data_IF_409982426521
#
_entry.id   IF_409982426521
#
_cell.length_a   1.000
_cell.length_b   1.000
_cell.length_c   1.000
_cell.angle_alpha   90.00
_cell.angle_beta   90.00
_cell.angle_gamma   90.00
#
_symmetry.space_group_name_H-M   'P 1'
#
loop_
_entity.id
_entity.type
_entity.pdbx_description
1 polymer ?
#
# COMPACT_ATOMS: atom_id res chain seq x y z
N UNK A 1 53.43 -36.31 71.75
CA UNK A 1 54.53 -37.09 71.33
C UNK A 1 53.70 -37.89 70.30
N UNK A 2 54.55 -37.99 68.92
CA UNK A 2 54.77 -38.95 67.97
C UNK A 2 53.80 -39.61 67.72
N UNK A 3 53.34 -39.75 66.32
CA UNK A 3 52.75 -40.65 65.55
C UNK A 3 53.31 -40.17 63.93
N UNK A 4 54.60 -40.56 63.53
CA UNK A 4 54.09 -41.66 62.07
C UNK A 4 53.65 -41.35 60.58
N UNK A 5 54.48 -40.56 60.13
CA UNK A 5 54.99 -40.48 58.59
C UNK A 5 54.06 -41.52 57.88
N UNK A 6 53.26 -41.12 56.79
CA UNK A 6 52.70 -41.72 55.24
C UNK A 6 53.32 -40.32 54.16
N UNK A 7 54.26 -41.42 53.41
CA UNK A 7 54.80 -40.31 52.34
C UNK A 7 54.00 -40.32 51.82
N UNK A 8 53.59 -39.42 50.84
CA UNK A 8 52.06 -39.35 49.98
C UNK A 8 53.58 -38.55 48.65
N UNK A 9 53.72 -39.20 47.69
CA UNK A 9 54.30 -39.06 46.32
C UNK A 9 53.61 -37.84 45.68
N UNK A 10 54.33 -36.45 46.03
CA UNK A 10 53.53 -35.60 44.72
C UNK A 10 54.44 -35.86 43.26
N UNK A 11 53.72 -36.21 42.28
CA UNK A 11 53.25 -35.83 41.03
C UNK A 11 53.65 -35.07 40.49
N UNK A 12 54.70 -34.35 40.26
CA UNK A 12 54.65 -32.86 39.46
C UNK A 12 53.53 -33.25 37.95
N UNK A 13 52.67 -31.87 38.24
CA UNK A 13 51.82 -31.86 36.97
C UNK A 13 52.83 -31.11 35.75
N UNK A 14 53.01 -31.28 34.60
CA UNK A 14 53.56 -30.62 33.62
C UNK A 14 52.49 -29.39 33.75
N UNK A 15 53.63 -28.49 33.54
CA UNK A 15 52.90 -27.02 33.21
C UNK A 15 51.88 -26.49 31.61
N UNK A 16 50.89 -27.25 32.03
CA UNK A 16 49.81 -26.91 30.91
C UNK A 16 49.21 -25.41 30.94
N UNK A 17 48.77 -25.05 32.20
CA UNK A 17 47.49 -24.05 31.94
C UNK A 17 48.08 -22.52 32.03
N UNK A 18 49.05 -22.66 31.65
CA UNK A 18 50.04 -20.70 30.57
C UNK A 18 49.84 -21.26 29.23
N UNK A 19 49.52 -22.40 28.97
CA UNK A 19 49.27 -22.34 27.12
C UNK A 19 47.50 -22.14 27.02
N UNK A 20 46.68 -22.90 28.03
CA UNK A 20 45.24 -22.61 27.65
C UNK A 20 44.70 -21.10 27.77
N UNK A 21 45.04 -20.52 29.04
CA UNK A 21 45.31 -19.24 28.92
C UNK A 21 45.38 -18.00 27.86
N UNK A 22 46.97 -18.16 27.19
CA UNK A 22 47.30 -17.38 26.56
C UNK A 22 46.55 -17.46 24.80
N UNK A 23 46.16 -18.71 24.82
CA UNK A 23 45.09 -18.72 23.45
C UNK A 23 43.90 -18.26 23.62
N UNK A 24 43.43 -18.55 24.58
CA UNK A 24 41.69 -17.66 25.04
C UNK A 24 42.02 -16.24 25.06
N UNK A 25 42.72 -15.74 26.10
CA UNK A 25 43.07 -14.17 26.02
C UNK A 25 43.51 -13.72 24.62
N UNK A 26 43.93 -14.15 23.71
CA UNK A 26 44.38 -14.09 22.04
C UNK A 26 43.24 -14.14 21.41
N UNK A 27 42.20 -15.01 21.41
CA UNK A 27 41.29 -15.46 20.44
C UNK A 27 40.50 -14.17 21.05
N UNK A 28 40.24 -13.93 22.28
CA UNK A 28 39.20 -12.81 22.83
C UNK A 28 39.48 -11.52 22.56
N UNK A 29 41.07 -11.15 22.48
CA UNK A 29 41.42 -10.03 21.49
C UNK A 29 41.12 -9.49 20.63
N UNK A 30 41.53 -10.93 19.74
CA UNK A 30 41.36 -11.01 18.44
C UNK A 30 39.20 -10.70 18.02
N UNK A 31 38.86 -11.22 18.60
CA UNK A 31 37.33 -11.15 18.79
C UNK A 31 36.71 -9.54 18.92
N UNK A 32 37.51 -9.07 20.27
CA UNK A 32 37.31 -7.28 20.66
C UNK A 32 38.37 -6.76 19.31
N UNK A 33 38.94 -6.86 18.96
CA UNK A 33 39.67 -5.62 18.00
C UNK A 33 38.96 -5.90 16.81
N UNK A 34 38.31 -6.73 16.46
CA UNK A 34 37.29 -7.24 15.31
C UNK A 34 36.02 -6.62 15.42
N UNK A 35 35.55 -7.23 16.48
CA UNK A 35 34.38 -6.32 17.26
C UNK A 35 33.98 -5.21 17.01
N UNK A 36 35.86 -4.16 17.22
CA UNK A 36 35.83 -2.75 17.35
C UNK A 36 35.84 -2.13 16.29
N UNK A 37 36.57 -2.98 14.88
CA UNK A 37 36.74 -2.78 13.61
C UNK A 37 35.09 -2.47 13.12
N UNK A 38 34.12 -3.77 13.22
CA UNK A 38 33.25 -4.07 12.66
C UNK A 38 32.11 -2.66 13.13
N UNK A 39 32.23 -2.44 14.69
CA UNK A 39 31.77 -1.03 14.83
C UNK A 39 31.88 0.05 14.56
N UNK A 40 33.23 0.47 14.50
CA UNK A 40 33.94 1.28 13.42
C UNK A 40 33.68 1.82 12.24
N UNK A 41 33.51 0.12 11.31
CA UNK A 41 33.34 0.60 10.13
C UNK A 41 32.10 0.85 9.64
N UNK A 42 30.92 0.65 10.57
CA UNK A 42 29.43 0.70 9.88
C UNK A 42 28.91 1.67 10.86
N UNK A 43 29.64 2.50 11.70
CA UNK A 43 29.24 3.57 12.49
C UNK A 43 28.86 4.85 11.62
N UNK A 44 27.86 5.58 11.15
CA UNK A 44 27.35 6.38 10.74
C UNK A 44 28.66 8.10 11.09
N UNK A 45 29.05 8.64 10.10
CA UNK A 45 29.86 9.66 10.57
C UNK A 45 28.79 11.04 10.79
N UNK A 46 28.34 10.88 12.32
CA UNK A 46 27.45 12.24 13.01
C UNK A 46 28.16 13.42 12.58
N UNK A 47 29.50 13.74 12.29
CA UNK A 47 30.00 14.73 12.20
C UNK A 47 29.77 15.50 10.86
N UNK A 48 29.82 14.56 9.80
CA UNK A 48 29.20 14.93 8.45
C UNK A 48 27.66 14.90 8.54
N UNK A 49 26.77 14.19 9.03
CA UNK A 49 25.44 14.51 9.31
C UNK A 49 24.92 15.89 9.81
N UNK A 50 25.76 16.31 10.86
CA UNK A 50 25.10 17.28 11.48
C UNK A 50 25.80 18.96 10.57
N UNK A 51 26.25 18.63 9.74
CA UNK A 51 26.66 19.64 8.63
C UNK A 51 25.99 19.51 7.47
N UNK A 52 25.26 18.50 7.46
CA UNK A 52 24.68 18.58 5.94
C UNK A 52 23.26 19.45 6.10
N UNK A 53 22.79 20.00 4.82
CA UNK A 53 21.92 21.08 4.96
C UNK A 53 20.56 20.01 4.57
N UNK A 54 19.17 20.81 5.00
CA UNK A 54 18.01 20.10 4.93
C UNK A 54 17.76 20.38 3.00
N UNK A 55 17.54 19.04 2.55
CA UNK A 55 17.23 18.82 1.48
C UNK A 55 15.98 18.24 0.59
N UNK A 56 15.79 18.48 -0.58
CA UNK A 56 14.72 17.76 -1.17
C UNK A 56 15.27 16.32 -1.93
N UNK A 57 14.50 15.32 -1.31
CA UNK A 57 15.62 14.09 -2.47
C UNK A 57 13.94 13.44 -2.91
N UNK A 58 14.41 13.54 -4.15
CA UNK A 58 12.66 12.75 -5.34
C UNK A 58 12.60 11.55 -4.79
N UNK A 59 11.40 10.91 -5.41
CA UNK A 59 11.47 9.58 -4.95
C UNK A 59 10.89 8.99 -6.45
N UNK A 60 11.35 7.83 -7.09
CA UNK A 60 11.15 6.87 -8.12
C UNK A 60 9.45 6.83 -8.26
N UNK A 61 8.86 6.50 -6.73
CA UNK A 61 7.73 6.39 -7.15
C UNK A 61 6.96 8.17 -6.20
N UNK A 62 5.81 7.95 -6.78
CA UNK A 62 4.90 9.20 -6.23
C UNK A 62 4.43 9.21 -4.87
N UNK A 63 4.84 7.94 -4.23
CA UNK A 63 4.73 7.63 -2.65
C UNK A 63 6.11 7.27 -2.29
N UNK A 64 6.59 7.52 -1.07
CA UNK A 64 7.73 7.33 -0.68
C UNK A 64 7.37 6.04 0.88
N UNK A 65 8.11 5.15 0.99
CA UNK A 65 7.93 3.97 1.55
C UNK A 65 7.77 2.63 1.40
N UNK A 66 6.85 1.79 2.10
CA UNK A 66 7.48 0.24 1.75
C UNK A 66 6.60 0.44 0.52
N UNK A 67 7.71 -0.64 -0.37
CA UNK A 67 6.92 -1.31 -1.80
C UNK A 67 6.10 -2.77 -1.24
N UNK A 68 4.87 -2.93 -1.67
CA UNK A 68 4.27 -4.16 -1.43
C UNK A 68 4.59 -4.64 -2.08
N UNK A 69 5.25 -6.15 -1.36
CA UNK A 69 6.35 -7.13 -2.04
C UNK A 69 5.63 -9.05 -1.70
N UNK A 70 5.00 -9.21 -2.44
CA UNK A 70 4.46 -11.11 -2.08
C UNK A 70 5.70 -11.85 -2.52
N UNK A 71 5.65 -12.99 -1.77
CA UNK A 71 6.77 -13.78 -1.46
C UNK A 71 5.64 -15.29 -2.04
N UNK A 72 6.93 -16.01 -2.52
CA UNK A 72 6.29 -17.42 -2.78
C UNK A 72 7.02 -18.54 -2.20
N UNK A 73 6.30 -19.04 -0.93
CA UNK A 73 6.89 -20.16 -0.40
C UNK A 73 6.58 -21.24 -1.22
N UNK A 74 7.57 -22.37 -1.55
CA UNK A 74 7.83 -23.36 -2.01
C UNK A 74 8.19 -24.26 -0.55
N UNK A 75 7.53 -25.57 -0.83
CA UNK A 75 7.50 -26.55 0.51
C UNK A 75 7.38 -27.88 0.47
N UNK A 76 7.81 -28.59 0.50
CA UNK A 76 8.57 -29.91 0.37
C UNK A 76 8.46 -30.90 2.03
N UNK A 77 9.05 -32.22 1.69
CA UNK A 77 8.82 -33.24 2.29
C UNK A 77 10.54 -33.13 2.41
N UNK A 78 11.07 -32.99 3.87
CA UNK A 78 12.30 -32.74 4.20
C UNK A 78 13.25 -34.28 3.96
N UNK A 79 12.30 -35.49 4.21
CA UNK A 79 12.90 -37.01 4.23
C UNK A 79 14.01 -37.11 2.76
N UNK A 80 15.10 -37.59 3.14
CA UNK A 80 15.96 -38.15 2.13
C UNK A 80 15.57 -39.33 1.37
N UNK A 81 15.65 -39.04 -0.10
CA UNK A 81 14.23 -39.13 -1.52
C UNK A 81 13.67 -38.91 -1.70
N UNK A 82 12.45 -38.54 -0.49
CA UNK A 82 11.46 -37.50 -0.89
C UNK A 82 11.43 -36.37 -0.96
N UNK A 83 12.20 -35.94 -0.42
CA UNK A 83 12.96 -34.50 -0.99
C UNK A 83 13.15 -33.97 -2.55
N UNK A 84 14.05 -35.01 -2.57
CA UNK A 84 15.10 -35.13 -4.21
C UNK A 84 14.00 -35.29 -5.33
N UNK A 85 12.33 -36.06 -4.92
CA UNK A 85 11.41 -36.25 -5.76
C UNK A 85 10.46 -35.72 -5.86
N UNK A 86 10.60 -34.84 -4.61
CA UNK A 86 9.70 -33.04 -4.80
C UNK A 86 9.93 -32.26 -5.67
N UNK A 87 11.41 -32.04 -5.51
CA UNK A 87 12.11 -30.19 -5.76
C UNK A 87 12.04 -30.32 -7.13
N UNK A 88 11.85 -30.28 -8.33
CA UNK A 88 12.01 -30.40 -9.45
C UNK A 88 10.31 -29.93 -9.99
N UNK A 89 9.29 -31.24 -9.31
CA UNK A 89 7.81 -30.36 -9.29
C UNK A 89 7.16 -29.27 -8.42
N UNK A 90 7.72 -29.42 -7.13
CA UNK A 90 7.84 -28.31 -6.22
C UNK A 90 8.10 -26.48 -6.59
N UNK A 91 9.16 -26.45 -7.75
CA UNK A 91 9.89 -25.34 -8.28
C UNK A 91 9.26 -25.32 -9.62
N UNK A 92 8.31 -26.39 -10.28
CA UNK A 92 7.53 -25.92 -11.25
C UNK A 92 6.08 -25.23 -10.67
N UNK A 93 5.55 -26.22 -9.35
CA UNK A 93 4.41 -25.54 -9.01
C UNK A 93 4.81 -23.79 -8.71
N UNK A 94 5.63 -23.43 -7.78
CA UNK A 94 6.03 -22.24 -7.69
C UNK A 94 6.28 -21.06 -9.02
N UNK A 95 7.23 -21.49 -9.78
CA UNK A 95 6.62 -21.05 -11.19
C UNK A 95 5.72 -20.73 -11.73
N UNK A 96 4.69 -21.64 -11.70
CA UNK A 96 3.88 -21.14 -12.42
C UNK A 96 2.74 -20.43 -11.51
N UNK A 97 3.02 -20.26 -10.37
CA UNK A 97 2.59 -19.12 -9.48
C UNK A 97 2.58 -17.98 -9.83
N UNK A 98 3.89 -17.94 -9.78
CA UNK A 98 5.08 -16.57 -10.19
C UNK A 98 3.95 -15.65 -11.46
N UNK A 99 4.22 -16.91 -12.72
CA UNK A 99 4.11 -16.23 -13.81
C UNK A 99 2.80 -16.14 -13.92
N UNK A 100 1.40 -16.15 -13.52
CA UNK A 100 0.36 -16.48 -13.34
C UNK A 100 -0.36 -14.71 -12.44
N UNK A 101 0.56 -14.50 -11.56
CA UNK A 101 0.45 -13.50 -10.64
C UNK A 101 1.54 -12.23 -11.69
N UNK A 102 2.70 -12.23 -12.35
CA UNK A 102 3.27 -11.53 -13.37
C UNK A 102 2.15 -11.57 -14.46
N UNK A 103 1.45 -12.56 -14.74
CA UNK A 103 0.93 -12.37 -16.09
C UNK A 103 -0.34 -10.88 -15.83
N UNK A 104 -0.84 -11.02 -14.58
CA UNK A 104 -2.54 -11.05 -14.32
C UNK A 104 -3.09 -9.88 -13.79
N UNK A 105 -1.54 -9.85 -12.78
CA UNK A 105 -1.92 -8.23 -11.61
C UNK A 105 -1.01 -7.06 -12.23
N UNK A 106 -1.46 -6.47 -11.99
CA UNK A 106 -0.83 -5.12 -11.84
C UNK A 106 -0.72 -4.15 -10.31
N UNK A 107 0.00 -3.18 -10.36
CA UNK A 107 -0.13 -2.38 -9.20
C UNK A 107 -1.02 -1.54 -9.33
N UNK A 108 -2.17 -0.43 -8.84
CA UNK A 108 -2.42 0.34 -8.79
C UNK A 108 -1.99 2.13 -9.50
N UNK A 109 -0.78 1.96 -9.66
CA UNK A 109 0.70 2.82 -10.47
C UNK A 109 0.75 2.35 -11.83
N UNK A 110 0.21 1.24 -12.32
CA UNK A 110 0.30 0.76 -13.26
C UNK A 110 1.81 -0.23 -13.60
N UNK A 111 2.75 -0.40 -12.54
CA UNK A 111 3.99 -1.31 -12.59
C UNK A 111 3.82 -2.40 -12.06
N UNK A 112 4.48 -3.73 -13.15
CA UNK A 112 4.50 -4.97 -12.65
C UNK A 112 4.59 -5.13 -11.05
N UNK A 113 3.98 -6.45 -10.34
CA UNK A 113 3.85 -6.48 -9.00
C UNK A 113 5.22 -6.93 -8.48
N UNK A 114 5.82 -6.93 -7.35
CA UNK A 114 7.29 -6.81 -6.92
C UNK A 114 6.92 -8.61 -5.94
N UNK A 115 7.19 -9.46 -6.90
CA UNK A 115 7.37 -11.11 -6.15
C UNK A 115 8.78 -11.29 -5.88
N UNK A 116 8.90 -11.88 -4.76
CA UNK A 116 9.89 -12.52 -4.41
C UNK A 116 9.86 -14.20 -4.02
N UNK A 117 11.38 -15.10 -4.43
CA UNK A 117 10.08 -16.62 -4.06
C UNK A 117 11.62 -16.64 -2.77
N UNK A 118 11.09 -17.72 -1.99
CA UNK A 118 12.21 -18.66 -1.24
C UNK A 118 13.72 -18.76 -1.47
N UNK A 119 14.35 -18.82 -1.00
CA UNK A 119 15.91 -18.72 -1.69
C UNK A 119 16.37 -20.31 -1.78
N UNK A 120 15.14 -21.21 -0.98
CA UNK A 120 15.26 -22.65 -0.92
C UNK A 120 14.22 -23.61 -1.03
N UNK A 121 13.34 -24.62 -1.13
CA UNK A 121 12.48 -24.69 -0.95
C UNK A 121 12.67 -25.10 1.11
N UNK A 122 11.86 -24.64 1.28
CA UNK A 122 11.03 -24.68 3.02
C UNK A 122 10.08 -25.82 3.44
N UNK A 123 11.21 -27.02 3.86
CA UNK A 123 11.27 -28.05 4.76
C UNK A 123 11.14 -29.04 5.88
N UNK A 124 11.45 -27.74 6.44
CA UNK A 124 11.63 -27.73 8.31
C UNK A 124 12.45 -26.25 8.80
N UNK A 125 12.51 -26.15 10.47
CA UNK A 125 12.24 -25.31 10.61
C UNK A 125 13.70 -23.93 10.74
N UNK A 126 14.51 -24.76 9.94
CA UNK A 126 15.87 -24.22 10.01
C UNK A 126 15.70 -23.35 8.60
N UNK A 127 15.49 -24.13 7.60
CA UNK A 127 15.34 -23.24 6.18
C UNK A 127 13.81 -22.15 6.27
N UNK A 128 12.90 -22.70 6.63
CA UNK A 128 11.77 -21.76 6.86
C UNK A 128 12.68 -20.49 7.87
N UNK A 129 13.45 -20.54 8.61
CA UNK A 129 14.07 -19.25 9.30
C UNK A 129 15.04 -18.82 8.35
N UNK A 130 15.80 -19.49 7.69
CA UNK A 130 16.48 -18.67 6.05
C UNK A 130 15.46 -18.20 5.03
N UNK A 131 14.28 -18.77 5.12
CA UNK A 131 13.23 -17.53 4.28
C UNK A 131 12.85 -16.42 4.53
N UNK A 132 12.39 -16.45 6.21
CA UNK A 132 12.28 -15.57 7.10
C UNK A 132 13.20 -14.56 7.32
N UNK A 133 14.38 -14.36 7.41
CA UNK A 133 15.65 -13.61 6.94
C UNK A 133 15.51 -12.92 5.89
N UNK A 134 15.51 -13.78 4.48
CA UNK A 134 15.29 -13.16 3.18
C UNK A 134 13.92 -12.37 3.10
N UNK A 135 12.94 -13.09 3.43
CA UNK A 135 11.90 -11.58 3.73
C UNK A 135 11.72 -10.50 4.00
N UNK A 136 12.39 -10.20 5.38
CA UNK A 136 12.30 -9.28 6.09
C UNK A 136 13.43 -8.26 5.55
N UNK A 137 14.39 -8.98 4.80
CA UNK A 137 15.38 -7.55 4.12
C UNK A 137 14.78 -7.59 2.93
N UNK A 138 14.02 -8.26 1.97
CA UNK A 138 13.49 -8.27 1.24
C UNK A 138 12.12 -7.36 0.87
N UNK A 139 11.78 -6.80 2.02
CA UNK A 139 10.25 -6.23 3.15
C UNK A 139 8.77 -6.96 2.72
N UNK A 140 9.18 -8.08 2.71
CA UNK A 140 7.32 -8.96 2.73
C UNK A 140 6.26 -8.60 2.97
N UNK A 141 5.31 -8.11 2.29
CA UNK A 141 3.65 -8.18 2.95
C UNK A 141 2.83 -9.32 3.13
N UNK A 142 3.23 -9.97 2.00
CA UNK A 142 1.67 -11.10 1.91
C UNK A 142 2.90 -12.20 1.28
N UNK A 143 2.29 -13.73 1.78
CA UNK A 143 3.31 -14.50 0.95
C UNK A 143 2.05 -15.41 0.56
N UNK A 144 2.60 -16.50 -0.68
CA UNK A 144 1.84 -17.45 -1.07
C UNK A 144 2.85 -18.90 -0.83
N UNK A 145 2.17 -19.72 0.24
CA UNK A 145 2.86 -21.16 0.45
C UNK A 145 1.90 -21.88 -0.92
N UNK A 146 2.96 -23.10 -1.35
CA UNK A 146 2.76 -23.94 -2.22
C UNK A 146 3.38 -24.94 -2.20
N UNK A 147 2.45 -26.13 -1.92
CA UNK A 147 2.93 -27.52 -1.90
C UNK A 147 2.80 -28.52 -3.00
N UNK A 148 3.20 -29.37 -3.55
CA UNK A 148 2.54 -30.69 -4.14
C UNK A 148 2.71 -32.10 -3.54
N UNK A 149 3.28 -31.55 -2.57
CA UNK A 149 3.38 -32.99 -1.38
C UNK A 149 3.06 -32.66 -0.04
N UNK A 150 2.98 -33.82 0.88
CA UNK A 150 2.94 -33.05 2.47
C UNK A 150 4.57 -32.95 3.04
N UNK A 151 4.34 -32.01 4.02
CA UNK A 151 5.40 -30.58 4.43
C UNK A 151 5.30 -31.00 5.66
N UNK A 152 6.27 -30.24 6.47
CA UNK A 152 5.91 -30.53 8.17
C UNK A 152 5.48 -29.79 8.75
N UNK A 153 4.18 -29.40 8.33
CA UNK A 153 3.63 -28.29 8.47
C UNK A 153 3.90 -26.93 9.42
N UNK A 154 3.83 -27.56 10.78
CA UNK A 154 4.08 -26.40 12.01
C UNK A 154 5.60 -25.98 12.05
N UNK A 155 6.29 -26.86 11.82
CA UNK A 155 7.84 -26.69 11.64
C UNK A 155 8.14 -25.46 10.51
N UNK A 156 7.11 -25.07 9.31
CA UNK A 156 7.64 -24.70 8.16
C UNK A 156 7.70 -23.16 9.01
N UNK A 157 6.51 -22.61 9.90
CA UNK A 157 5.85 -21.55 10.17
C UNK A 157 7.20 -20.51 10.34
N UNK A 158 8.14 -21.25 11.01
CA UNK A 158 9.54 -19.89 10.78
C UNK A 158 10.02 -19.35 9.60
N UNK A 159 9.13 -19.73 8.48
CA UNK A 159 9.07 -18.67 7.43
C UNK A 159 8.51 -17.70 7.12
N UNK A 160 7.33 -17.10 8.25
CA UNK A 160 6.36 -16.38 8.96
C UNK A 160 6.61 -16.01 10.21
N UNK A 161 7.60 -16.76 11.20
CA UNK A 161 7.88 -16.09 12.44
C UNK A 161 8.80 -15.10 12.91
N UNK A 162 8.47 -14.23 12.34
CA UNK A 162 9.70 -12.64 12.48
C UNK A 162 9.13 -11.38 12.25
N UNK A 163 10.33 -10.37 11.84
CA UNK A 163 9.77 -9.21 12.53
C UNK A 163 8.85 -8.55 10.91
N UNK A 164 7.72 -8.02 11.65
CA UNK A 164 6.99 -7.68 10.28
C UNK A 164 5.63 -8.61 10.02
N UNK A 165 5.86 -10.04 10.28
CA UNK A 165 5.37 -11.56 9.94
C UNK A 165 3.76 -11.32 10.62
N UNK A 166 3.54 -10.91 11.34
CA UNK A 166 2.22 -10.48 11.87
C UNK A 166 1.14 -10.12 10.78
N UNK A 167 1.56 -8.86 10.51
CA UNK A 167 0.53 -7.77 9.39
C UNK A 167 0.81 -8.71 8.41
N UNK A 168 1.23 -9.53 7.51
CA UNK A 168 0.95 -10.37 5.95
C UNK A 168 -0.22 -10.97 6.06
N UNK A 169 -0.63 -10.83 4.97
CA UNK A 169 -1.35 -11.35 4.55
C UNK A 169 -1.16 -13.12 3.96
N UNK A 170 -1.52 -14.06 4.19
CA UNK A 170 -1.14 -15.74 4.04
C UNK A 170 -2.33 -15.79 2.68
N UNK A 171 -1.69 -17.12 2.26
CA UNK A 171 -2.52 -17.72 1.31
C UNK A 171 -1.70 -19.30 1.06
N UNK A 172 -1.92 -20.02 1.08
CA UNK A 172 -1.92 -21.58 0.70
C UNK A 172 -2.39 -22.35 -0.02
N UNK A 173 -1.80 -23.05 -1.40
CA UNK A 173 -2.21 -23.80 -2.30
C UNK A 173 -2.06 -25.31 -2.26
N UNK A 174 -2.70 -25.96 -1.89
CA UNK A 174 -2.14 -27.21 -2.04
C UNK A 174 -2.71 -28.26 -3.45
N UNK A 175 -1.80 -28.69 -3.98
CA UNK A 175 -2.30 -29.26 -4.93
C UNK A 175 -3.08 -30.44 -4.84
N UNK A 176 -4.07 -30.52 -5.18
CA UNK A 176 -5.18 -32.02 -5.51
C UNK A 176 -5.08 -32.74 -6.63
N UNK A 177 -4.31 -33.89 -5.76
CA UNK A 177 -3.77 -34.85 -6.68
C UNK A 177 -3.57 -36.16 -6.03
N UNK A 178 -3.78 -37.02 -6.72
CA UNK A 178 -3.30 -38.71 -5.94
C UNK A 178 -2.14 -38.74 -5.00
N UNK A 179 -0.98 -38.89 -6.61
CA UNK A 179 0.20 -39.35 -6.30
C UNK A 179 1.16 -38.83 -5.01
N UNK A 180 0.90 -37.46 -4.95
CA UNK A 180 1.45 -37.03 -3.73
C UNK A 180 0.46 -36.14 -2.55
N UNK A 181 0.68 -35.72 -2.10
CA UNK A 181 -0.63 -35.30 -0.47
C UNK A 181 -0.42 -33.88 -0.50
N UNK A 182 -0.73 -33.12 -1.61
CA UNK A 182 -0.13 -31.45 -1.28
C UNK A 182 -1.72 -31.35 -0.38
N UNK A 183 -3.10 -31.65 -0.82
CA UNK A 183 -3.62 -30.98 -0.17
C UNK A 183 -4.26 -31.69 1.15
N UNK A 184 -3.23 -32.70 1.84
CA UNK A 184 -3.50 -33.14 3.23
C UNK A 184 -2.20 -32.32 4.11
N UNK A 185 -1.10 -31.89 3.25
CA UNK A 185 -0.40 -30.53 4.08
C UNK A 185 -1.19 -29.64 3.70
N UNK A 186 -1.87 -28.61 3.20
CA UNK A 186 -2.74 -27.72 2.71
C UNK A 186 -3.30 -27.38 4.40
N UNK A 187 -4.56 -28.58 4.64
CA UNK A 187 -5.54 -28.85 5.73
C UNK A 187 -4.83 -29.05 6.75
N UNK A 188 -3.67 -29.48 6.94
CA UNK A 188 -2.27 -29.69 8.20
C UNK A 188 -1.21 -28.12 8.69
N UNK A 189 -1.03 -27.35 7.90
CA UNK A 189 -0.75 -26.33 8.09
C UNK A 189 -1.84 -25.28 7.62
N UNK A 190 -3.01 -25.17 7.42
CA UNK A 190 -4.43 -24.08 7.76
C UNK A 190 -4.20 -24.66 9.08
N UNK A 191 -4.52 -25.54 9.42
CA UNK A 191 -4.63 -25.74 10.97
C UNK A 191 -4.03 -25.72 11.95
N UNK A 192 -2.33 -25.37 11.81
CA UNK A 192 -1.15 -24.83 12.66
C UNK A 192 -1.39 -23.84 12.47
N UNK A 193 -1.42 -22.83 11.55
CA UNK A 193 -2.19 -21.28 11.36
C UNK A 193 -2.98 -20.83 12.24
N UNK A 194 -4.37 -21.58 12.20
CA UNK A 194 -5.68 -21.52 13.08
C UNK A 194 -5.22 -21.36 14.43
N UNK A 195 -4.39 -22.46 15.02
CA UNK A 195 -4.22 -22.83 16.56
C UNK A 195 -3.47 -21.10 16.81
N UNK A 196 -2.63 -21.26 16.08
CA UNK A 196 -1.81 -19.84 16.33
C UNK A 196 -2.52 -18.63 16.03
N UNK A 197 -3.97 -18.46 15.65
CA UNK A 197 -4.23 -17.40 15.45
C UNK A 197 -3.69 -16.90 14.41
N UNK A 198 -3.34 -17.51 13.36
CA UNK A 198 -2.65 -16.36 12.12
C UNK A 198 -3.91 -17.02 10.47
N UNK A 199 -4.27 -16.23 10.58
CA UNK A 199 -5.17 -15.80 9.66
C UNK A 199 -4.94 -16.28 8.23
N UNK A 200 -5.63 -17.27 6.91
CA UNK A 200 -4.35 -17.87 5.93
C UNK A 200 -5.63 -18.23 5.25
N UNK A 201 -5.84 -17.55 3.91
CA UNK A 201 -6.68 -18.02 2.93
C UNK A 201 -6.05 -19.46 2.59
N UNK A 202 -7.48 -20.68 2.44
CA UNK A 202 -7.12 -22.24 2.23
C UNK A 202 -7.14 -22.14 0.55
N UNK A 203 -6.72 -22.34 -0.58
CA UNK A 203 -6.64 -22.29 -1.95
C UNK A 203 -6.48 -23.97 -2.10
N UNK A 204 -7.79 -24.35 -2.56
CA UNK A 204 -7.92 -25.98 -2.82
C UNK A 204 -9.10 -26.27 -3.72
N UNK A 205 -8.52 -26.88 -5.15
CA UNK A 205 -9.57 -27.39 -6.48
C UNK A 205 -10.16 -28.60 -5.68
N UNK A 206 -11.75 -28.39 -6.00
CA UNK A 206 -12.69 -29.31 -5.59
C UNK A 206 -12.35 -30.69 -6.79
N UNK A 207 -11.95 -30.69 -7.69
CA UNK A 207 -11.28 -31.73 -9.25
C UNK A 207 -10.03 -31.89 -8.96
N UNK A 208 -9.34 -33.10 -9.44
CA UNK A 208 -8.07 -33.33 -9.72
C UNK A 208 -7.37 -32.40 -10.54
N UNK A 209 -6.00 -32.38 -9.80
CA UNK A 209 -5.32 -31.10 -11.24
C UNK A 209 -4.34 -32.33 -11.86
N UNK A 210 -3.54 -31.72 -12.37
CA UNK A 210 -2.46 -31.95 -13.51
C UNK A 210 -1.01 -31.22 -12.86
N UNK A 211 -0.04 -31.91 -12.94
CA UNK A 211 1.13 -30.89 -12.81
C UNK A 211 1.79 -30.23 -14.10
N UNK A 212 1.25 -31.15 -15.43
CA UNK A 212 1.10 -30.38 -16.77
C UNK A 212 0.19 -29.15 -17.28
N UNK A 213 0.71 -28.23 -17.81
CA UNK A 213 0.07 -27.32 -18.48
C UNK A 213 -0.40 -26.77 -17.39
N UNK A 214 -1.22 -25.60 -17.63
CA UNK A 214 -1.99 -24.51 -16.79
C UNK A 214 -2.74 -24.72 -15.48
N UNK A 215 -2.16 -23.47 -14.44
CA UNK A 215 -3.14 -23.56 -13.35
C UNK A 215 -4.57 -23.61 -13.45
N UNK A 216 -5.23 -24.40 -13.18
CA UNK A 216 -6.93 -24.57 -12.72
C UNK A 216 -7.31 -23.56 -12.66
N UNK A 217 -8.74 -22.83 -13.58
CA UNK A 217 -8.98 -21.78 -13.29
C UNK A 217 -9.69 -21.48 -12.25
N UNK A 218 -9.97 -22.34 -11.36
CA UNK A 218 -10.63 -22.40 -10.00
C UNK A 218 -9.49 -21.87 -8.72
N UNK A 219 -8.37 -22.34 -9.17
CA UNK A 219 -7.08 -22.05 -8.39
C UNK A 219 -6.50 -20.40 -8.78
N UNK A 220 -6.28 -20.33 -10.22
CA UNK A 220 -6.00 -19.36 -11.06
C UNK A 220 -7.08 -18.23 -9.88
N UNK A 221 -8.01 -17.94 -10.60
CA UNK A 221 -9.02 -17.22 -10.08
C UNK A 221 -8.63 -16.56 -8.53
N UNK A 222 -8.74 -17.56 -7.70
CA UNK A 222 -8.39 -17.30 -6.14
C UNK A 222 -6.90 -16.68 -5.91
N UNK A 223 -5.79 -16.79 -6.28
CA UNK A 223 -4.63 -16.56 -6.50
C UNK A 223 -4.52 -15.36 -6.62
N UNK A 224 -5.03 -14.90 -7.93
CA UNK A 224 -5.07 -13.39 -8.33
C UNK A 224 -5.89 -12.59 -7.73
N UNK A 225 -7.41 -12.73 -7.43
CA UNK A 225 -7.82 -12.29 -6.26
C UNK A 225 -7.07 -12.14 -4.85
N UNK A 226 -6.22 -13.04 -4.37
CA UNK A 226 -5.39 -13.14 -3.22
C UNK A 226 -4.39 -11.60 -3.35
N UNK A 227 -3.64 -12.23 -4.38
CA UNK A 227 -2.39 -11.25 -4.50
C UNK A 227 -3.05 -9.76 -4.73
N UNK A 228 -4.30 -9.47 -5.59
CA UNK A 228 -4.59 -7.92 -6.19
C UNK A 228 -5.10 -7.44 -4.33
N UNK A 229 -5.60 -8.23 -3.82
CA UNK A 229 -5.76 -7.54 -2.02
C UNK A 229 -4.63 -7.07 -1.55
N UNK A 230 -4.10 -8.42 -1.02
CA UNK A 230 -2.89 -8.10 -0.44
C UNK A 230 -2.06 -7.00 -0.84
N UNK A 231 -1.66 -6.44 -2.51
CA UNK A 231 -1.12 -5.54 -3.04
C UNK A 231 -1.72 -4.87 -2.03
N UNK A 232 -2.78 -4.42 -2.13
CA UNK A 232 -3.93 -3.12 -1.68
C UNK A 232 -3.69 -2.84 -0.57
N UNK A 233 -3.99 -4.33 0.63
CA UNK A 233 -3.90 -3.90 1.84
C UNK A 233 -2.50 -3.57 2.12
N UNK A 234 -0.73 -3.88 1.39
CA UNK A 234 0.55 -3.83 2.04
C UNK A 234 0.31 -2.05 1.42
N UNK A 235 0.30 -1.51 0.07
CA UNK A 235 0.30 -0.15 -0.12
C UNK A 235 -0.53 0.50 0.93
N UNK A 236 -1.46 0.64 1.54
CA UNK A 236 -1.90 1.41 2.77
C UNK A 236 -1.09 1.74 3.89
N UNK A 237 -0.02 0.91 4.14
CA UNK A 237 0.71 1.03 5.27
C UNK A 237 1.88 2.08 5.52
N UNK A 238 1.65 2.51 6.05
CA UNK A 238 3.04 3.97 5.94
C UNK A 238 2.48 5.17 5.29
N UNK A 239 1.35 5.02 5.30
CA UNK A 239 1.11 6.30 4.32
C UNK A 239 -0.10 7.28 4.90
N UNK A 240 -0.73 8.43 4.47
CA UNK A 240 -1.32 9.12 5.07
C UNK A 240 -2.60 9.28 4.18
N UNK A 241 -3.54 9.44 5.16
CA UNK A 241 -4.30 10.08 4.88
C UNK A 241 -4.93 11.94 5.13
N UNK A 242 -4.62 12.60 4.37
CA UNK A 242 -4.27 14.20 4.51
C UNK A 242 -5.95 14.72 4.76
N UNK A 243 -6.25 15.54 5.62
CA UNK A 243 -7.18 16.07 5.58
C UNK A 243 -6.92 17.71 5.65
N UNK A 244 -7.45 18.10 4.27
CA UNK A 244 -7.63 19.43 4.15
C UNK A 244 -8.71 20.40 4.72
N UNK A 245 -8.52 20.97 5.59
CA UNK A 245 -10.04 21.40 6.78
C UNK A 245 -9.94 20.13 7.77
N UNK A 246 -11.56 20.02 8.17
CA UNK A 246 -11.77 19.48 9.15
C UNK A 246 -13.13 18.95 8.89
N UNK A 247 -14.22 18.90 10.12
CA UNK A 247 -15.69 18.25 9.62
C UNK A 247 -16.03 19.03 9.38
N UNK A 248 -16.96 18.89 8.31
CA UNK A 248 -17.69 19.36 6.83
C UNK A 248 -19.58 19.51 7.53
N UNK A 249 -20.04 20.42 7.88
CA UNK A 249 -21.29 20.43 7.94
C UNK A 249 -22.04 19.42 8.85
N UNK A 250 -20.94 18.84 9.85
CA UNK A 250 -21.40 17.63 10.71
C UNK A 250 -21.42 16.58 10.29
N UNK A 251 -20.87 16.28 8.98
CA UNK A 251 -21.10 14.64 8.46
C UNK A 251 -19.88 13.88 9.04
N UNK A 252 -20.32 13.46 9.32
CA UNK A 252 -19.98 11.81 10.36
C UNK A 252 -18.76 11.32 10.03
N UNK A 253 -18.73 11.16 8.60
CA UNK A 253 -17.40 10.90 7.65
C UNK A 253 -16.21 11.79 7.91
N UNK A 254 -16.42 12.83 7.52
CA UNK A 254 -15.50 14.12 7.84
C UNK A 254 -14.78 14.14 9.15
N UNK A 255 -15.65 13.63 10.02
CA UNK A 255 -14.60 13.31 11.59
C UNK A 255 -13.72 12.18 11.58
N UNK A 256 -12.41 12.77 11.04
CA UNK A 256 -10.89 11.46 10.75
C UNK A 256 -10.63 10.85 11.94
N UNK A 257 -11.11 9.75 12.27
CA UNK A 257 -10.65 8.33 13.12
C UNK A 257 -9.17 8.12 13.08
N UNK A 258 -8.48 8.80 13.71
CA UNK A 258 -6.56 8.51 13.13
C UNK A 258 -6.51 7.46 14.28
N UNK A 259 -6.99 6.99 15.23
CA UNK A 259 -6.50 5.47 15.93
C UNK A 259 -7.27 4.51 14.83
N UNK A 260 -8.38 4.77 14.21
CA UNK A 260 -9.04 3.57 13.42
C UNK A 260 -7.95 3.30 12.19
N UNK A 261 -7.50 4.72 11.76
CA UNK A 261 -6.75 4.68 10.43
C UNK A 261 -5.49 4.02 11.04
N UNK A 262 -4.95 4.54 12.14
CA UNK A 262 -3.79 3.44 12.12
C UNK A 262 -3.60 2.05 12.50
N UNK A 263 -4.85 1.60 13.49
CA UNK A 263 -4.99 0.17 13.86
C UNK A 263 -5.39 -0.53 13.02
N UNK A 264 -6.53 -0.11 12.25
CA UNK A 264 -7.03 -0.70 10.98
C UNK A 264 -6.16 -0.76 9.75
N UNK A 265 -5.65 0.46 8.89
CA UNK A 265 -4.77 0.49 8.19
C UNK A 265 -3.58 0.66 8.04
N UNK A 266 -3.08 0.73 9.32
CA UNK A 266 -1.72 0.98 9.30
C UNK A 266 -1.23 2.60 8.52
N UNK A 267 -1.99 3.21 8.60
CA UNK A 267 -2.15 4.52 8.13
C UNK A 267 -1.51 5.61 9.27
N UNK A 268 -0.82 6.82 8.71
CA UNK A 268 -1.30 8.12 9.17
C UNK A 268 -2.42 8.95 9.26
N UNK A 269 -2.20 10.24 9.91
CA UNK A 269 -3.27 11.25 9.31
C UNK A 269 -2.52 12.84 9.38
N UNK A 270 -2.52 13.37 8.67
CA UNK A 270 -1.81 14.85 8.32
C UNK A 270 -3.14 15.81 8.41
N UNK A 271 -3.68 16.59 9.14
CA UNK A 271 -4.43 17.83 9.36
C UNK A 271 -3.55 18.68 8.74
N UNK A 272 -4.31 20.05 7.63
CA UNK A 272 -4.01 21.01 7.50
C UNK A 272 -5.14 22.00 7.47
N UNK A 273 -5.05 23.35 7.92
CA UNK A 273 -6.16 23.87 8.15
C UNK A 273 -6.18 24.48 6.40
N UNK A 274 -7.55 24.93 6.27
CA UNK A 274 -7.77 25.80 4.90
C UNK A 274 -6.72 26.92 4.49
N UNK A 275 -6.64 27.62 5.60
CA UNK A 275 -5.96 28.71 5.55
C UNK A 275 -4.40 28.58 5.17
N UNK A 276 -3.87 27.31 5.01
CA UNK A 276 -2.45 27.30 4.53
C UNK A 276 -3.12 27.16 3.13
N UNK A 277 -4.18 26.47 2.45
CA UNK A 277 -4.26 26.62 0.75
C UNK A 277 -4.35 28.27 0.23
N UNK A 278 -5.16 29.05 1.46
CA UNK A 278 -5.35 30.16 0.61
C UNK A 278 -3.63 30.53 0.59
N UNK A 279 -3.30 30.44 2.19
CA UNK A 279 -1.42 31.55 2.23
C UNK A 279 -0.58 30.93 1.11
N UNK A 280 -0.50 29.42 0.79
CA UNK A 280 -0.01 28.85 -0.63
C UNK A 280 -0.29 29.96 -1.89
N UNK A 281 -1.73 30.14 -2.26
CA UNK A 281 -2.32 30.94 -3.31
C UNK A 281 -2.00 32.53 -2.88
N UNK A 282 -2.28 33.03 -2.18
CA UNK A 282 -1.81 34.44 -1.68
C UNK A 282 -0.05 34.76 -2.19
N UNK A 283 0.70 33.56 -1.57
CA UNK A 283 1.99 34.13 -1.53
C UNK A 283 2.83 33.56 -2.70
N UNK A 284 1.97 32.95 -3.87
CA UNK A 284 2.45 32.87 -4.86
C UNK A 284 3.23 31.20 -4.87
N UNK A 285 3.25 30.49 -3.84
CA UNK A 285 4.11 29.75 -3.22
C UNK A 285 2.91 28.04 -4.01
N UNK A 286 3.20 28.14 -5.17
CA UNK A 286 3.28 27.10 -6.27
C UNK A 286 3.91 27.57 -7.52
N UNK A 287 3.95 26.52 -8.57
CA UNK A 287 4.78 26.55 -9.40
C UNK A 287 3.99 26.84 -10.40
N UNK A 288 4.56 28.18 -10.44
CA UNK A 288 4.31 29.14 -12.14
C UNK A 288 3.85 28.69 -13.54
N UNK A 289 5.23 28.11 -13.85
CA UNK A 289 5.18 27.56 -15.09
C UNK A 289 3.97 26.18 -15.53
N UNK A 290 3.88 25.51 -14.30
CA UNK A 290 2.83 24.91 -14.24
C UNK A 290 1.08 25.29 -14.43
N UNK A 291 1.40 26.14 -13.28
CA UNK A 291 0.06 26.77 -13.69
C UNK A 291 -0.65 27.85 -15.29
N UNK A 292 0.47 28.04 -15.49
CA UNK A 292 0.10 28.33 -17.08
C UNK A 292 -0.02 27.49 -17.72
N UNK A 293 0.62 26.48 -17.98
CA UNK A 293 0.48 25.37 -18.89
C UNK A 293 -1.21 24.91 -18.72
N UNK A 294 -1.12 24.67 -17.07
CA UNK A 294 -2.73 24.13 -16.54
C UNK A 294 -3.73 25.27 -16.78
N UNK A 295 -4.02 26.26 -16.54
CA UNK A 295 -4.69 27.54 -17.09
C UNK A 295 -5.34 27.37 -18.61
N UNK A 296 -4.04 27.19 -19.27
CA UNK A 296 -4.59 27.32 -20.58
C UNK A 296 -4.97 25.60 -21.47
N UNK A 297 -4.72 24.87 -21.11
CA UNK A 297 -5.31 23.75 -20.89
C UNK A 297 -6.80 23.24 -20.34
N UNK A 298 -7.18 24.31 -19.35
CA UNK A 298 -8.70 24.13 -18.97
C UNK A 298 -9.38 25.31 -20.02
N UNK A 299 -8.51 26.36 -20.65
CA UNK A 299 -8.88 26.93 -21.59
C UNK A 299 -9.43 26.48 -23.25
N UNK A 300 -8.39 25.58 -23.33
CA UNK A 300 -8.42 25.13 -24.66
C UNK A 300 -9.82 24.46 -24.61
N UNK A 301 -8.98 23.18 -23.69
CA UNK A 301 -10.25 21.55 -23.37
C UNK A 301 -11.51 21.43 -22.70
N UNK A 302 -11.87 22.68 -21.97
CA UNK A 302 -12.89 22.66 -21.68
C UNK A 302 -14.27 23.82 -22.55
N UNK A 303 -15.39 23.74 -22.15
CA UNK A 303 -16.35 24.49 -22.31
C UNK A 303 -16.97 24.98 -21.07
N UNK A 304 -17.32 26.43 -20.78
CA UNK A 304 -17.56 26.64 -19.61
C UNK A 304 -19.09 27.12 -19.74
N UNK A 305 -19.41 26.55 -18.39
CA UNK A 305 -20.99 27.28 -18.29
C UNK A 305 -21.65 27.74 -17.28
N UNK A 306 -20.96 29.07 -16.69
CA UNK A 306 -21.24 29.68 -15.47
C UNK A 306 -22.88 29.65 -14.46
N UNK A 307 -23.64 29.51 -15.49
CA UNK A 307 -24.90 29.97 -14.97
C UNK A 307 -25.90 31.47 -15.24
N UNK A 308 -26.40 31.70 -14.36
CA UNK A 308 -27.14 33.32 -14.07
C UNK A 308 -26.67 33.94 -13.04
N UNK A 309 -26.29 33.30 -12.07
CA UNK A 309 -26.58 33.46 -10.44
C UNK A 309 -24.90 34.37 -10.42
N UNK A 310 -25.37 35.01 -9.16
CA UNK A 310 -23.77 35.30 -8.35
C UNK A 310 -23.09 34.94 -8.62
N UNK A 311 -21.60 35.16 -8.69
CA UNK A 311 -20.12 34.41 -8.82
C UNK A 311 -19.27 35.18 -7.77
N UNK A 312 -18.36 34.59 -7.29
CA UNK A 312 -17.60 35.20 -6.40
C UNK A 312 -16.32 35.96 -7.07
N UNK A 313 -15.83 35.23 -8.53
CA UNK A 313 -14.76 35.88 -9.48
C UNK A 313 -15.43 36.15 -11.01
N UNK A 314 -14.80 36.61 -11.72
CA UNK A 314 -15.27 36.57 -13.40
C UNK A 314 -14.53 35.31 -13.63
N UNK A 315 -15.02 34.91 -14.64
CA UNK A 315 -14.91 33.48 -15.55
C UNK A 315 -13.15 32.73 -15.13
N UNK A 316 -12.13 33.68 -15.92
CA UNK A 316 -11.07 33.70 -15.98
C UNK A 316 -10.46 33.36 -14.85
N UNK A 317 -10.43 34.71 -13.61
CA UNK A 317 -10.41 34.59 -12.69
C UNK A 317 -10.84 33.82 -11.86
N UNK A 318 -11.75 32.43 -11.95
CA UNK A 318 -12.61 31.54 -11.02
C UNK A 318 -11.76 30.51 -11.61
N UNK A 319 -11.89 30.30 -13.00
CA UNK A 319 -10.59 29.03 -13.41
C UNK A 319 -9.37 29.17 -12.87
N UNK A 320 -8.93 30.33 -12.54
CA UNK A 320 -7.60 30.81 -12.59
C UNK A 320 -7.43 30.03 -11.15
N UNK A 321 -7.94 30.64 -10.48
CA UNK A 321 -8.36 30.18 -8.48
C UNK A 321 -8.25 28.58 -8.57
N UNK A 322 -9.18 27.71 -9.14
CA UNK A 322 -9.21 26.39 -9.13
C UNK A 322 -7.96 25.81 -9.67
N UNK A 323 -7.61 26.22 -10.42
CA UNK A 323 -6.42 25.64 -10.95
C UNK A 323 -5.35 25.67 -9.98
N UNK A 324 -4.98 26.71 -9.44
CA UNK A 324 -4.14 27.01 -8.08
C UNK A 324 -4.86 26.08 -6.82
N UNK A 325 -5.75 25.82 -6.92
CA UNK A 325 -5.97 24.96 -5.44
C UNK A 325 -5.89 23.51 -5.57
N UNK A 326 -5.99 23.46 -7.31
CA UNK A 326 -5.56 22.09 -7.46
C UNK A 326 -4.25 21.52 -7.44
N UNK A 327 -3.36 22.35 -7.49
CA UNK A 327 -2.00 22.37 -7.59
C UNK A 327 -1.21 22.49 -6.22
N UNK A 328 -2.24 23.53 -5.61
CA UNK A 328 -1.58 23.24 -4.49
C UNK A 328 -2.06 21.93 -3.04
N UNK A 329 -3.20 21.34 -3.24
CA UNK A 329 -3.53 20.44 -3.02
C UNK A 329 -2.84 19.29 -3.28
N UNK A 330 -2.56 18.98 -4.47
CA UNK A 330 -2.13 18.02 -4.78
C UNK A 330 -0.57 18.20 -4.44
N UNK A 331 0.07 18.80 -4.51
CA UNK A 331 1.68 19.51 -3.46
C UNK A 331 1.71 19.11 -2.27
N UNK A 332 0.70 19.45 -1.66
CA UNK A 332 0.33 18.81 0.22
C UNK A 332 0.21 17.34 -0.27
N UNK A 333 -0.13 17.02 -0.42
CA UNK A 333 -0.51 15.19 -0.86
C UNK A 333 0.77 14.76 -1.01
N UNK A 334 1.31 15.13 -2.00
CA UNK A 334 2.90 14.58 -2.64
C UNK A 334 4.20 15.13 -2.32
N UNK A 335 4.59 16.27 -2.28
CA UNK A 335 4.90 17.17 -2.52
C UNK A 335 5.34 17.82 -4.05
N UNK A 336 6.50 18.53 -3.75
CA UNK A 336 6.69 19.44 -5.50
C UNK A 336 8.25 20.01 -5.18
N UNK A 337 9.05 19.16 -5.81
CA UNK A 337 10.56 19.56 -6.01
C UNK A 337 11.00 20.74 -6.26
N UNK A 338 9.71 21.40 -7.12
CA UNK A 338 10.16 22.79 -7.65
C UNK A 338 10.15 23.82 -6.30
N UNK A 339 8.87 23.27 -5.71
CA UNK A 339 8.94 24.25 -4.75
C UNK A 339 10.54 24.51 -3.55
N UNK A 340 11.06 23.67 -3.42
CA UNK A 340 12.20 23.25 -3.14
C UNK A 340 13.54 24.27 -2.99
N UNK A 341 13.20 24.12 -4.79
CA UNK A 341 14.52 24.93 -5.67
C UNK A 341 14.60 26.60 -5.13
N UNK A 342 15.40 26.94 -4.58
CA UNK A 342 15.60 28.27 -4.40
C UNK A 342 15.83 29.42 -5.63
N UNK A 343 16.29 29.17 -6.79
CA UNK A 343 16.39 29.53 -8.09
C UNK A 343 15.48 29.82 -8.82
N UNK A 344 14.15 28.48 -8.67
CA UNK A 344 12.84 28.58 -9.40
C UNK A 344 11.83 29.60 -8.52
N UNK A 345 12.20 29.34 -7.04
CA UNK A 345 11.55 30.07 -6.12
C UNK A 345 12.20 31.93 -6.56
N UNK A 346 13.32 32.05 -6.55
CA UNK A 346 13.76 33.06 -6.85
C UNK A 346 13.24 34.40 -8.14
N UNK A 347 13.55 33.01 -8.96
CA UNK A 347 12.20 33.06 -10.71
C UNK A 347 11.48 33.62 -10.41
N UNK A 348 10.26 33.01 -10.02
CA UNK A 348 9.13 33.09 -9.92
C UNK A 348 8.30 33.84 -8.53
N UNK A 349 9.45 34.56 -7.88
CA UNK A 349 8.74 35.50 -6.79
C UNK A 349 8.38 34.86 -5.21
N UNK A 350 8.84 33.41 -5.33
CA UNK A 350 8.25 32.83 -3.76
C UNK A 350 9.44 33.07 -3.08
N UNK A 351 9.47 32.48 -1.56
CA UNK A 351 10.69 32.09 -0.88
C UNK A 351 10.18 30.41 -0.91
N UNK A 352 11.50 29.92 -1.62
CA UNK A 352 11.58 28.37 -1.48
C UNK A 352 11.59 27.72 -0.16
N UNK A 353 10.86 26.50 -0.10
CA UNK A 353 10.66 26.15 1.09
C UNK A 353 10.73 24.91 1.51
N UNK A 354 11.77 24.18 2.13
CA UNK A 354 12.13 22.44 1.81
C UNK A 354 10.31 21.95 2.85
N UNK A 355 10.48 21.85 3.82
CA UNK A 355 9.72 21.96 4.66
C UNK A 355 8.06 21.65 3.70
N UNK A 356 7.22 22.85 3.51
CA UNK A 356 6.30 22.61 2.86
C UNK A 356 6.22 22.40 1.42
N UNK A 357 7.33 21.83 1.04
CA UNK A 357 7.66 21.02 -0.50
C UNK A 357 7.63 19.96 -0.27
N UNK A 358 7.75 19.43 1.12
CA UNK A 358 8.00 17.60 1.28
C UNK A 358 6.67 17.22 0.95
N UNK A 359 5.26 17.86 1.43
CA UNK A 359 4.08 17.16 1.11
C UNK A 359 3.55 16.36 2.51
N UNK A 360 2.48 15.57 2.12
CA UNK A 360 2.20 15.02 3.40
C UNK A 360 2.35 13.20 3.43
N UNK A 361 2.91 12.72 1.95
CA UNK A 361 3.18 11.26 1.50
C UNK A 361 1.75 11.08 1.67
N UNK A 362 0.66 11.63 1.31
CA UNK A 362 -0.68 11.14 1.44
C UNK A 362 -1.15 10.33 0.12
N UNK A 363 -1.56 8.98 0.09
CA UNK A 363 -2.56 8.12 -0.60
C UNK A 363 -3.94 8.50 -1.07
N UNK A 364 -4.37 9.27 0.09
CA UNK A 364 -5.97 10.22 0.00
C UNK A 364 -5.76 11.08 0.88
N UNK A 365 -6.89 11.83 0.24
CA UNK A 365 -6.75 12.91 1.28
C UNK A 365 -8.10 13.78 1.21
N UNK A 366 -8.77 14.65 1.67
CA UNK A 366 -10.63 14.97 1.64
C UNK A 366 -10.23 16.66 1.84
N UNK A 367 -10.66 17.47 1.47
CA UNK A 367 -11.57 18.62 1.56
C UNK A 367 -12.42 19.21 1.83
N UNK A 368 -12.31 19.94 2.82
CA UNK A 368 -13.67 20.20 3.75
C UNK A 368 -14.60 20.90 2.73
N UNK A 369 -14.45 22.22 2.70
CA UNK A 369 -15.00 22.96 1.47
C UNK A 369 -16.14 23.77 2.17
N UNK A 370 -17.06 22.90 2.42
CA UNK A 370 -18.25 23.44 2.90
C UNK A 370 -18.03 23.74 4.64
N UNK A 371 -18.83 24.61 5.29
CA UNK A 371 -19.31 26.16 4.84
C UNK A 371 -18.17 27.36 5.08
N UNK A 372 -16.85 27.02 5.76
CA UNK A 372 -16.11 28.05 6.45
C UNK A 372 -15.04 28.18 4.98
N UNK A 373 -14.71 27.66 4.05
CA UNK A 373 -13.99 27.81 3.38
C UNK A 373 -14.92 28.54 1.78
N UNK A 374 -16.20 27.49 1.77
CA UNK A 374 -17.00 27.92 0.31
C UNK A 374 -17.76 29.09 0.53
N UNK A 375 -17.99 29.56 1.66
CA UNK A 375 -18.81 30.74 1.86
C UNK A 375 -17.98 32.28 1.74
N UNK A 376 -16.69 32.11 1.49
CA UNK A 376 -15.38 32.95 1.17
C UNK A 376 -14.75 33.24 -0.28
N UNK A 377 -14.57 31.91 -0.53
CA UNK A 377 -13.86 31.24 -1.71
C UNK A 377 -14.78 30.30 -2.63
N UNK A 378 -14.13 30.18 -3.92
CA UNK A 378 -14.29 29.33 -4.92
C UNK A 378 -14.36 27.84 -4.00
N UNK A 379 -15.47 27.01 -4.41
CA UNK A 379 -15.36 25.25 -3.92
C UNK A 379 -14.40 24.57 -4.71
N UNK A 380 -14.40 23.20 -3.99
CA UNK A 380 -13.23 22.20 -5.00
C UNK A 380 -13.59 21.91 -5.67
N UNK A 381 -14.89 21.54 -6.14
CA UNK A 381 -15.45 20.62 -7.31
C UNK A 381 -14.27 20.48 -8.19
N UNK A 382 -14.03 21.61 -8.90
CA UNK A 382 -12.92 21.50 -9.86
C UNK A 382 -11.31 20.56 -9.68
N UNK A 383 -11.13 20.85 -8.64
CA UNK A 383 -10.36 20.28 -7.98
C UNK A 383 -10.49 19.03 -7.50
N UNK A 384 -11.17 18.27 -6.76
CA UNK A 384 -11.75 17.07 -6.80
C UNK A 384 -11.75 16.38 -8.22
N UNK A 385 -12.12 17.51 -9.07
CA UNK A 385 -12.81 15.78 -10.34
C UNK A 385 -11.55 15.54 -10.60
N UNK A 386 -10.60 16.93 -11.11
CA UNK A 386 -9.69 17.27 -11.72
C UNK A 386 -8.18 16.16 -11.33
N UNK A 387 -8.48 16.09 -9.72
CA UNK A 387 -7.34 14.88 -8.78
C UNK A 387 -7.77 13.44 -9.00
N UNK A 388 -9.05 13.23 -8.66
CA UNK A 388 -10.08 12.14 -8.96
C UNK A 388 -9.73 11.49 -10.63
N UNK A 389 -9.51 12.09 -11.52
CA UNK A 389 -9.58 11.61 -12.94
C UNK A 389 -8.09 11.41 -13.07
N UNK A 390 -7.87 10.12 -13.86
CA UNK A 390 -6.51 9.55 -14.72
C UNK A 390 -5.95 10.35 -15.64
N UNK A 391 -6.08 11.44 -15.83
CA UNK A 391 -5.52 12.26 -16.73
C UNK A 391 -5.49 13.99 -15.94
N UNK A 392 -4.54 14.87 -16.69
CA UNK A 392 -4.55 16.31 -16.41
C UNK A 392 -3.94 17.22 -18.12
N UNK A 393 -3.86 17.75 -17.62
CA UNK A 393 -2.71 19.12 -18.39
C UNK A 393 -1.03 18.17 -18.32
N UNK A 394 -0.46 17.53 -17.64
CA UNK A 394 0.75 16.51 -17.66
C UNK A 394 0.61 15.25 -18.38
N UNK A 395 -1.33 15.37 -19.05
CA UNK A 395 -1.08 14.27 -19.64
C UNK A 395 -2.00 12.38 -18.37
N UNK A 396 -2.15 11.29 -19.40
CA UNK A 396 -2.61 10.51 -18.40
C UNK A 396 -1.61 10.37 -17.13
N UNK A 397 -2.10 10.23 -15.62
CA UNK A 397 -1.31 9.70 -15.05
C UNK A 397 -2.42 8.65 -13.83
N UNK A 398 -1.68 8.10 -12.93
CA UNK A 398 -2.21 7.59 -11.68
C UNK A 398 -3.43 8.91 -11.16
N UNK A 399 -4.42 8.34 -10.97
CA UNK A 399 -5.77 9.14 -10.30
C UNK A 399 -4.96 9.10 -8.73
N UNK A 400 -5.32 10.52 -8.15
CA UNK A 400 -5.61 10.70 -6.56
C UNK A 400 -6.98 10.36 -6.05
N UNK A 401 -6.92 9.96 -4.83
CA UNK A 401 -8.55 9.98 -4.24
C UNK A 401 -8.47 11.19 -3.35
N UNK A 402 -9.39 12.34 -3.56
CA UNK A 402 -9.58 13.48 -2.84
C UNK A 402 -11.21 13.26 -2.31
N UNK A 403 -11.47 12.97 -1.27
CA UNK A 403 -12.91 12.95 -0.96
C UNK A 403 -13.87 14.28 -0.73
N UNK A 404 -14.73 14.09 -1.64
CA UNK A 404 -15.46 15.87 -1.19
C UNK A 404 -16.08 15.91 -0.01
N UNK A 405 -15.87 16.96 0.91
CA UNK A 405 -16.42 17.32 1.88
C UNK A 405 -15.69 16.60 3.11
N UNK A 406 -14.33 16.57 2.70
CA UNK A 406 -13.14 15.95 3.62
C UNK A 406 -14.14 14.10 4.04
N UNK A 407 -14.82 13.71 3.90
CA UNK A 407 -15.43 12.37 3.85
C UNK A 407 -14.37 11.37 3.86
N UNK A 408 -13.51 11.05 5.20
CA UNK A 408 -12.76 10.62 5.23
C UNK A 408 -13.16 8.97 5.19
N UNK A 409 -14.54 8.80 5.43
CA UNK A 409 -14.67 7.12 5.14
C UNK A 409 -14.89 6.91 3.61
N UNK A 410 -15.81 7.71 3.13
CA UNK A 410 -16.18 7.68 1.60
C UNK A 410 -14.26 7.59 0.89
N UNK A 411 -13.38 8.34 1.07
CA UNK A 411 -12.24 8.41 0.45
C UNK A 411 -11.57 7.22 1.04
N UNK A 412 -11.47 6.24 1.80
CA UNK A 412 -11.07 4.85 2.39
C UNK A 412 -12.12 3.35 0.97
N UNK A 413 -13.47 3.84 1.06
CA UNK A 413 -14.11 3.63 0.22
C UNK A 413 -13.24 3.44 -1.35
N UNK A 414 -13.31 4.45 -1.96
CA UNK A 414 -12.52 5.02 -2.60
C UNK A 414 -10.93 4.51 -3.18
N UNK A 415 -10.42 4.37 -2.36
CA UNK A 415 -9.23 4.42 -2.11
C UNK A 415 -9.10 2.43 -2.33
N UNK A 416 -9.87 1.84 -1.55
CA UNK A 416 -9.87 0.17 -1.46
C UNK A 416 -10.35 -0.03 -2.97
N UNK A 417 -11.01 0.65 -3.79
CA UNK A 417 -11.81 0.32 -4.99
C UNK A 417 -10.18 0.88 -6.04
N UNK A 418 -9.85 2.07 -6.05
CA UNK A 418 -8.37 2.18 -6.70
C UNK A 418 -7.37 1.44 -6.77
N UNK A 419 -7.01 0.62 -5.69
CA UNK A 419 -5.98 0.23 -5.74
C UNK A 419 -6.33 -1.41 -5.96
N UNK A 420 -7.62 -2.35 -5.96
CA UNK A 420 -8.27 -3.38 -6.57
C UNK A 420 -8.03 -3.21 -7.91
N UNK A 421 -8.42 -2.04 -8.71
CA UNK A 421 -8.59 -1.92 -10.32
C UNK A 421 -7.47 -1.10 -10.76
N UNK A 422 -6.99 0.06 -10.21
CA UNK A 422 -6.18 1.27 -10.82
C UNK A 422 -6.36 1.53 -11.46
N UNK A 423 -8.32 2.13 -11.28
CA UNK A 423 -9.51 2.78 -12.26
C UNK A 423 -9.52 4.01 -11.26
N UNK A 424 -9.97 5.48 -11.54
CA UNK A 424 -10.46 6.61 -11.02
C UNK A 424 -11.93 5.84 -10.48
N UNK A 425 -12.01 6.51 -9.34
CA UNK A 425 -13.20 6.21 -8.59
C UNK A 425 -13.89 7.74 -8.47
N UNK A 426 -15.32 7.66 -8.58
CA UNK A 426 -16.42 8.54 -8.35
C UNK A 426 -16.98 8.85 -6.79
N UNK A 427 -16.70 9.55 -6.61
CA UNK A 427 -17.67 10.18 -5.38
C UNK A 427 -18.64 10.32 -5.42
N UNK A 428 -20.12 10.17 -5.07
CA UNK A 428 -21.48 10.32 -5.18
C UNK A 428 -22.15 10.77 -3.89
N UNK A 429 -23.51 11.38 -4.07
CA UNK A 429 -24.35 11.32 -3.12
C UNK A 429 -25.31 10.39 -3.28
N UNK A 430 -25.75 9.60 -2.28
CA UNK A 430 -27.25 8.88 -2.79
C UNK A 430 -28.07 9.57 -2.45
N UNK A 431 -28.39 10.42 -3.69
CA UNK A 431 -29.34 11.44 -3.23
C UNK A 431 -31.07 10.97 -3.65
N UNK A 432 -31.27 9.84 -4.64
CA UNK A 432 -32.72 10.18 -4.63
C UNK A 432 -32.63 8.39 -4.94
N UNK A 433 -33.70 7.54 -3.67
CA UNK A 433 -33.91 6.34 -4.77
C UNK A 433 -35.55 6.79 -5.96
N UNK A 434 -35.48 6.22 -6.72
CA UNK A 434 -36.72 6.41 -7.88
C UNK A 434 -37.31 5.07 -8.34
N UNK A 435 -38.87 5.32 -7.46
CA UNK A 435 -39.35 4.11 -7.50
C UNK A 435 -40.16 4.45 -8.83
N UNK A 436 -40.57 2.77 -9.53
CA UNK A 436 -41.06 2.84 -10.63
C UNK A 436 -42.16 3.48 -10.67
N UNK A 437 -43.75 3.72 -9.46
CA UNK A 437 -44.64 4.67 -9.31
C UNK A 437 -44.20 6.06 -9.42
N UNK A 438 -42.99 6.69 -8.44
CA UNK A 438 -42.57 8.19 -8.56
C UNK A 438 -41.95 8.60 -10.31
N UNK A 439 -41.11 8.02 -10.52
CA UNK A 439 -41.12 7.78 -12.33
C UNK A 439 -42.62 8.00 -13.24
N UNK A 440 -43.22 7.36 -13.03
CA UNK A 440 -44.74 7.09 -13.79
C UNK A 440 -44.89 8.68 -13.08
N UNK A 441 -45.49 8.84 -11.99
CA UNK A 441 -46.28 10.01 -12.00
C UNK A 441 -45.31 11.30 -12.61
N UNK A 442 -44.39 11.10 -12.30
CA UNK A 442 -43.46 12.50 -12.90
C UNK A 442 -43.39 12.60 -14.51
N UNK A 443 -43.58 11.76 -14.81
CA UNK A 443 -44.04 11.83 -16.78
C UNK A 443 -44.93 11.72 -16.72
N UNK A 444 -46.16 11.54 -16.33
CA UNK A 444 -47.41 11.78 -16.58
C UNK A 444 -47.60 13.17 -16.09
N UNK A 445 -47.13 13.62 -15.00
CA UNK A 445 -47.06 15.35 -14.80
C UNK A 445 -46.82 16.11 -15.78
N UNK A 446 -45.47 15.36 -16.09
CA UNK A 446 -44.72 16.21 -17.44
C UNK A 446 -45.87 16.47 -18.75
N UNK A 447 -46.36 15.14 -18.84
CA UNK A 447 -46.81 14.84 -20.23
C UNK A 447 -48.39 15.31 -20.06
N UNK A 448 -48.66 15.63 -18.70
CA UNK A 448 -50.27 16.17 -18.53
C UNK A 448 -50.22 18.16 -18.96
N UNK A 449 -48.94 18.15 -19.15
CA UNK A 449 -48.62 19.54 -19.73
C UNK A 449 -48.62 19.79 -21.46
N UNK A 450 -48.80 18.77 -21.87
CA UNK A 450 -48.48 18.30 -22.99
C UNK A 450 -49.36 17.39 -23.38
N UNK A 451 -50.28 17.50 -23.71
CA UNK A 451 -51.36 16.35 -24.69
C UNK A 451 -51.26 15.32 -25.30
N UNK A 452 -50.76 13.92 -24.80
CA UNK A 452 -50.60 12.83 -25.52
C UNK A 452 -50.57 11.66 -24.56
N UNK A 453 -51.72 10.87 -25.02
CA UNK A 453 -52.09 9.68 -24.38
C UNK A 453 -51.17 8.15 -24.36
N UNK A 454 -49.97 7.89 -23.04
CA UNK A 454 -49.46 6.69 -23.16
C UNK A 454 -50.34 5.45 -23.36
N UNK A 455 -49.78 4.58 -24.40
CA UNK A 455 -50.40 3.30 -24.68
C UNK A 455 -50.01 2.18 -24.37
N UNK A 456 -48.89 1.95 -23.24
CA UNK A 456 -47.80 1.14 -23.30
C UNK A 456 -48.73 0.98 -21.22
N UNK A 457 -48.50 -0.38 -20.93
CA UNK A 457 -48.97 -1.15 -19.34
C UNK A 457 -47.32 -1.31 -19.32
N UNK A 458 -47.37 -0.68 -17.81
CA UNK A 458 -46.64 0.15 -16.80
C UNK A 458 -45.72 -0.95 -15.74
N UNK A 459 -45.63 -2.56 -16.46
CA UNK A 459 -44.91 -3.47 -15.86
C UNK A 459 -43.69 -3.96 -15.34
N UNK A 460 -42.79 -3.13 -16.27
CA UNK A 460 -41.95 -3.60 -16.83
C UNK A 460 -40.47 -2.09 -16.36
N UNK A 461 -40.62 -1.26 -15.33
CA UNK A 461 -39.73 -0.01 -14.95
C UNK A 461 -38.89 -0.76 -13.82
N UNK A 462 -37.98 -0.83 -13.78
CA UNK A 462 -37.02 -1.04 -12.27
C UNK A 462 -36.95 -0.15 -11.73
N UNK A 463 -36.90 0.08 -10.68
CA UNK A 463 -36.66 1.26 -9.55
C UNK A 463 -35.24 1.38 -9.62
N UNK A 464 -34.59 2.71 -9.92
CA UNK A 464 -33.38 3.31 -10.27
C UNK A 464 -32.92 4.45 -9.00
N UNK A 465 -31.81 4.58 -8.83
CA UNK A 465 -31.06 5.09 -7.86
C UNK A 465 -30.33 6.54 -8.28
N UNK A 466 -30.40 7.62 -8.30
CA UNK A 466 -29.80 8.75 -8.89
C UNK A 466 -28.24 8.99 -7.99
N UNK A 467 -27.08 8.74 -8.23
CA UNK A 467 -26.13 9.10 -7.67
C UNK A 467 -25.95 10.70 -8.44
N UNK A 468 -25.69 11.92 -7.42
CA UNK A 468 -24.84 12.84 -7.78
C UNK A 468 -23.20 13.33 -7.84
#
# INVERSE_FOLDING_TARGET
MDRGKRKQKIRKIPSGEMLYSHFFLRACSRSLSRRKELLMSNRPDFEKLSKDTRGYTESMRRLVGHIPTLAITPVADGRAGAYEDNQAGTWAMAQRVYDLIMDNVTTADGLPPRIVVAPEIVYGARTGALAQEYYTKEGVSANIWVSRSWAYSDELMSACMGIGSSEWQQAAYGLNQTDRPGAVWLKAFCAAMDEKKRPIFSIYNPDLESEEGAIAPYVAERIIRFARAAYAVAELRGKNYLSVGNVSMGIIGSDVRRNLMHHYFGMGTVSVDMVAVKGRIDRGYYDHEEYERAFAFMKEKFKYHFGEGPRPLDGDELIGQCVKMTLVVRDLMVGNPRLADAKIGKAQGFIADIEHAQGANAIAAGTQGQRMWTDLYPNFDMTESLLCSGFDWNGYRQPFVVATENDSKNAIGMLAAHLLTGLPQLFADIRTNWTAASIKTAIVSALSGRTWLLSTPCSEYPSIFTMC
#
